data_IF_916995160999
#
_entry.id   IF_916995160999
#
_cell.length_a   1.000
_cell.length_b   1.000
_cell.length_c   1.000
_cell.angle_alpha   90.00
_cell.angle_beta   90.00
_cell.angle_gamma   90.00
#
_symmetry.space_group_name_H-M   'P 1'
#
loop_
_entity.id
_entity.type
_entity.pdbx_description
1 polymer ?
#
# COMPACT_ATOMS: atom_id res chain seq x y z
N UNK A 1 -8.83 13.55 -9.77
CA UNK A 1 -9.07 12.25 -9.11
C UNK A 1 -8.59 10.73 -9.44
N UNK A 2 -7.66 10.95 -8.63
CA UNK A 2 -7.17 9.50 -8.82
C UNK A 2 -8.34 8.60 -8.67
N UNK A 3 -8.52 7.64 -9.44
CA UNK A 3 -9.83 6.81 -9.46
C UNK A 3 -9.52 5.78 -7.76
N UNK A 4 -10.90 5.41 -7.69
CA UNK A 4 -10.36 4.16 -6.47
C UNK A 4 -10.30 2.91 -6.75
N UNK A 5 -9.10 2.66 -6.18
CA UNK A 5 -8.20 1.06 -6.36
C UNK A 5 -8.89 0.23 -5.91
N UNK A 6 -9.12 -1.02 -6.55
CA UNK A 6 -9.95 -1.90 -5.96
C UNK A 6 -8.61 -3.36 -5.78
N UNK A 7 -9.48 -4.24 -4.86
CA UNK A 7 -8.28 -5.04 -4.23
C UNK A 7 -7.35 -5.85 -5.37
N UNK A 8 -8.46 -6.17 -6.69
CA UNK A 8 -7.91 -6.66 -8.02
C UNK A 8 -6.60 -6.28 -8.33
N UNK A 9 -6.53 -4.91 -8.54
CA UNK A 9 -5.89 -3.71 -9.06
C UNK A 9 -4.59 -3.69 -8.23
N UNK A 10 -4.82 -3.36 -6.70
CA UNK A 10 -4.29 -3.71 -5.84
C UNK A 10 -3.22 -5.10 -6.10
N UNK A 11 -3.39 -6.00 -6.13
CA UNK A 11 -2.68 -7.17 -6.51
C UNK A 11 -1.60 -7.35 -7.87
N UNK A 12 -2.25 -6.78 -8.80
CA UNK A 12 -1.67 -6.84 -9.78
C UNK A 12 -0.86 -5.35 -9.60
N UNK A 13 -0.41 -4.67 -8.72
CA UNK A 13 0.68 -3.67 -9.01
C UNK A 13 1.67 -4.24 -8.61
N UNK A 14 2.47 -3.62 -9.48
CA UNK A 14 4.09 -4.20 -9.45
C UNK A 14 4.73 -2.97 -9.22
N UNK A 15 5.67 -2.96 -7.50
CA UNK A 15 6.39 -2.07 -7.49
C UNK A 15 7.73 -2.12 -7.77
N UNK A 16 8.47 -1.15 -8.57
CA UNK A 16 10.06 -0.75 -9.00
C UNK A 16 10.68 -1.16 -7.54
N UNK A 17 11.81 -1.28 -8.26
CA UNK A 17 13.01 -0.86 -7.04
C UNK A 17 13.63 0.86 -7.38
N UNK A 18 14.22 1.28 -6.29
CA UNK A 18 14.86 2.69 -5.96
C UNK A 18 15.78 3.06 -7.07
N UNK A 19 15.96 4.09 -7.77
CA UNK A 19 16.79 5.06 -8.28
C UNK A 19 18.24 4.50 -7.54
N UNK A 20 19.11 4.65 -8.55
CA UNK A 20 20.33 4.38 -7.78
C UNK A 20 21.01 4.88 -6.79
N UNK A 21 21.50 4.02 -5.78
CA UNK A 21 22.03 4.64 -4.22
C UNK A 21 20.91 5.46 -3.31
N UNK A 22 19.46 5.09 -3.85
CA UNK A 22 18.73 4.70 -3.02
C UNK A 22 17.68 3.51 -2.30
N UNK A 23 18.08 3.63 -0.88
CA UNK A 23 17.47 2.47 -0.05
C UNK A 23 15.73 2.83 0.12
N UNK A 24 14.74 1.68 -0.46
CA UNK A 24 14.04 1.77 -0.56
C UNK A 24 13.41 1.36 0.59
N UNK A 25 12.00 1.15 0.84
CA UNK A 25 11.17 0.32 1.79
C UNK A 25 11.42 -1.31 1.59
N UNK A 26 11.14 -1.98 2.91
CA UNK A 26 11.18 -3.69 3.12
C UNK A 26 9.89 -4.10 2.38
N UNK A 27 10.51 -4.73 1.15
CA UNK A 27 9.41 -5.25 0.38
C UNK A 27 8.99 -6.51 0.74
N UNK A 28 9.09 -7.39 1.96
CA UNK A 28 8.04 -8.02 2.98
C UNK A 28 7.56 -7.15 3.82
N UNK A 29 7.71 -6.19 4.56
CA UNK A 29 6.84 -5.11 5.50
C UNK A 29 5.98 -4.58 4.19
N UNK A 30 5.86 -3.99 3.17
CA UNK A 30 5.02 -4.01 2.10
C UNK A 30 3.97 -4.55 1.94
N UNK A 31 4.67 -5.68 1.26
CA UNK A 31 4.11 -6.78 0.47
C UNK A 31 3.05 -7.09 1.53
N UNK A 32 3.10 -7.51 3.03
CA UNK A 32 2.60 -7.61 4.32
C UNK A 32 1.27 -7.02 4.54
N UNK A 33 1.97 -5.38 4.62
CA UNK A 33 0.66 -4.55 4.13
C UNK A 33 -0.56 -4.47 3.36
N UNK A 34 0.12 -4.88 2.24
CA UNK A 34 -0.98 -4.90 0.89
C UNK A 34 -1.82 -5.94 0.81
N UNK A 35 -1.51 -6.73 1.21
CA UNK A 35 -1.99 -8.24 1.65
C UNK A 35 -3.15 -7.60 2.16
N UNK A 36 -3.24 -7.50 3.33
CA UNK A 36 -4.17 -6.44 4.59
C UNK A 36 -5.32 -5.89 3.76
N UNK A 37 -4.51 -4.73 3.29
CA UNK A 37 -5.40 -3.95 2.40
C UNK A 37 -6.07 -4.34 1.38
N UNK A 38 -5.65 -5.64 0.23
CA UNK A 38 -6.62 -5.72 -0.28
C UNK A 38 -7.63 -6.70 0.49
N UNK A 39 -7.63 -7.22 1.67
CA UNK A 39 -8.71 -7.88 2.43
C UNK A 39 -9.48 -6.72 2.75
N UNK A 40 -9.34 -5.78 3.44
CA UNK A 40 -10.21 -4.58 4.03
C UNK A 40 -11.11 -4.21 2.18
N UNK A 41 -9.99 -4.19 1.43
CA UNK A 41 -11.25 -3.38 0.16
C UNK A 41 -11.83 -4.78 -0.39
N UNK A 42 -11.79 -5.89 -0.06
CA UNK A 42 -12.85 -6.88 -0.18
C UNK A 42 -13.58 -7.05 0.36
N UNK A 43 -13.68 -6.55 1.75
CA UNK A 43 -14.48 -6.54 2.37
C UNK A 43 -15.46 -5.28 2.39
N UNK A 44 -15.02 -3.78 1.89
CA UNK A 44 -15.44 -2.90 1.43
C UNK A 44 -16.57 -2.76 0.10
N UNK A 45 -16.10 -4.10 -0.78
CA UNK A 45 -16.64 -4.50 -1.91
C UNK A 45 -18.03 -5.18 -1.60
N UNK A 46 -17.85 -6.05 -0.66
CA UNK A 46 -18.64 -7.22 0.23
C UNK A 46 -19.70 -6.33 0.86
N UNK A 47 -19.87 -4.73 1.30
CA UNK A 47 -20.37 -3.80 2.13
C UNK A 47 -20.14 -4.69 3.53
N UNK A 48 -18.65 -5.04 3.85
CA UNK A 48 -18.75 -5.36 5.69
C UNK A 48 -17.86 -4.45 5.91
N UNK A 49 -17.65 -4.02 7.14
CA UNK A 49 -16.79 -3.40 7.83
C UNK A 49 -15.35 -3.75 8.00
N UNK A 50 -14.27 -2.62 7.18
CA UNK A 50 -13.60 -3.37 6.40
C UNK A 50 -12.74 -3.59 8.01
N UNK A 51 -11.31 -4.51 7.79
CA UNK A 51 -10.25 -4.42 8.91
C UNK A 51 -8.93 -3.40 9.38
N UNK A 52 -9.45 -2.13 8.41
CA UNK A 52 -8.44 -1.85 8.25
C UNK A 52 -8.96 0.05 7.76
N UNK A 53 -8.99 0.79 8.36
CA UNK A 53 -9.06 2.02 7.91
C UNK A 53 -8.13 3.26 7.44
N UNK A 54 -8.82 4.15 6.73
CA UNK A 54 -8.19 5.57 5.73
C UNK A 54 -6.97 5.72 7.49
N UNK A 55 -7.33 6.23 8.12
CA UNK A 55 -6.18 6.59 9.34
C UNK A 55 -5.11 5.88 9.58
N UNK A 56 -5.76 4.38 9.48
CA UNK A 56 -4.57 3.39 9.84
C UNK A 56 -3.67 2.93 8.66
N UNK A 57 -4.04 3.77 7.39
CA UNK A 57 -3.57 3.36 5.84
C UNK A 57 -2.48 4.65 6.10
N UNK A 58 -3.05 6.31 6.44
CA UNK A 58 -1.78 6.34 6.69
C UNK A 58 -1.20 7.20 7.53
N UNK A 59 -1.06 6.22 8.90
CA UNK A 59 -0.31 6.45 9.78
C UNK A 59 0.91 4.96 9.96
N UNK A 60 0.55 4.50 8.72
CA UNK A 60 1.59 3.18 8.65
C UNK A 60 3.24 3.86 8.20
N UNK A 61 3.90 3.33 8.88
CA UNK A 61 5.27 3.41 8.92
C UNK A 61 6.05 2.10 8.34
N UNK A 62 6.66 2.05 7.19
CA UNK A 62 7.93 1.21 6.94
C UNK A 62 8.45 1.04 7.19
N UNK A 63 9.62 0.55 7.39
CA UNK A 63 10.90 0.57 7.63
C UNK A 63 11.84 0.55 6.24
N UNK A 64 13.17 1.06 6.14
CA UNK A 64 13.89 1.19 5.20
C UNK A 64 14.84 -0.75 5.00
N UNK A 65 15.00 -0.80 3.95
CA UNK A 65 15.50 -2.34 3.55
C UNK A 65 17.03 -1.82 4.26
N UNK A 66 17.18 -3.28 4.53
CA UNK A 66 18.57 -3.65 5.50
C UNK A 66 20.11 -3.79 4.77
N UNK A 67 21.21 -3.23 5.14
CA UNK A 67 22.19 -3.29 4.45
C UNK A 67 22.57 -4.63 3.81
N UNK A 68 22.94 -4.91 2.26
CA UNK A 68 23.25 -6.26 2.05
C UNK A 68 22.17 -7.15 1.53
N UNK A 69 20.15 -6.20 1.73
CA UNK A 69 19.35 -7.18 1.25
C UNK A 69 18.56 -6.72 -0.03
N UNK A 70 19.35 -6.23 -1.20
CA UNK A 70 18.62 -5.08 -1.99
C UNK A 70 18.67 -3.77 -1.72
N UNK A 71 17.58 -3.39 -2.88
CA UNK A 71 17.17 -1.98 -2.78
C UNK A 71 15.84 -2.10 -2.23
N UNK A 72 14.87 -2.58 -1.81
CA UNK A 72 13.75 -2.86 -1.16
C UNK A 72 12.73 -2.35 -2.58
N UNK A 73 11.61 -1.59 -2.26
CA UNK A 73 10.38 -0.80 -3.20
C UNK A 73 10.93 0.17 -2.64
N UNK A 74 10.53 1.10 -4.16
CA UNK A 74 10.80 2.46 -4.43
C UNK A 74 9.81 3.46 -3.15
N UNK A 75 10.34 4.13 -2.07
CA UNK A 75 9.40 4.89 -1.85
C UNK A 75 8.36 5.89 -2.31
N UNK A 76 8.67 6.62 -3.57
CA UNK A 76 8.14 7.05 -3.89
C UNK A 76 6.62 6.47 -4.75
N UNK A 77 7.07 5.50 -5.01
CA UNK A 77 5.87 4.62 -5.88
C UNK A 77 4.77 3.74 -4.43
N UNK A 78 5.43 3.55 -3.44
CA UNK A 78 4.39 2.88 -2.15
C UNK A 78 4.22 3.56 -1.65
N UNK A 79 4.79 5.49 -1.41
CA UNK A 79 3.64 6.40 -0.85
C UNK A 79 2.81 6.74 -1.99
N UNK A 80 2.87 6.70 -3.12
CA UNK A 80 2.06 7.41 -4.16
C UNK A 80 0.51 6.12 -4.33
N UNK A 81 1.04 4.79 -3.84
CA UNK A 81 -0.03 3.89 -4.17
C UNK A 81 -0.87 4.29 -2.63
N UNK A 82 -0.15 4.32 -1.55
CA UNK A 82 -1.19 4.46 0.24
C UNK A 82 -1.90 5.79 -0.25
N UNK A 83 -1.67 6.80 -0.85
CA UNK A 83 -2.56 7.68 -1.03
C UNK A 83 -3.87 7.72 -1.76
N UNK A 84 -3.34 6.50 -2.80
CA UNK A 84 -4.67 6.14 -3.61
C UNK A 84 -5.40 5.07 -2.78
N UNK A 85 -4.73 4.56 -2.10
CA UNK A 85 -5.13 3.53 -0.96
C UNK A 85 -6.20 4.22 -0.04
N UNK A 86 -5.82 5.31 0.50
CA UNK A 86 -5.97 6.07 1.62
C UNK A 86 -7.42 6.56 0.94
N UNK A 87 -7.63 7.62 -0.11
CA UNK A 87 -8.24 8.15 -0.79
C UNK A 87 -9.60 7.18 -1.07
N UNK A 88 -9.61 5.66 -0.97
CA UNK A 88 -10.40 4.62 -1.69
C UNK A 88 -11.22 4.34 0.09
N UNK A 89 -10.67 4.28 1.02
CA UNK A 89 -10.94 4.26 2.37
C UNK A 89 -11.82 5.28 2.70
N UNK A 90 -11.44 6.57 2.67
CA UNK A 90 -12.19 7.76 3.05
C UNK A 90 -13.59 8.13 2.17
N UNK A 91 -13.58 7.69 0.61
CA UNK A 91 -14.69 7.90 -0.42
C UNK A 91 -15.50 6.53 0.27
N UNK A 92 -15.13 5.49 0.68
CA UNK A 92 -16.05 4.05 0.93
C UNK A 92 -16.80 4.05 2.30
N UNK A 93 -15.95 5.34 3.05
CA UNK A 93 -16.56 5.38 4.50
C UNK A 93 -17.30 6.89 4.26
N UNK A 94 -17.40 7.66 3.40
CA UNK A 94 -18.75 8.88 3.52
C UNK A 94 -19.99 8.48 2.61
#
# INVERSE_FOLDING_TARGET
MPGAITADELRAVRLGTPGWGRKGYRTEEVDDFLARVAEALTALALRRAPQLTADAVRDVRFRKQGFGRGRGYDEDQVDELLDRIEATFRAAAG
#
